data_IF_578549398543
#
_entry.id   IF_578549398543
#
_cell.length_a   1.000
_cell.length_b   1.000
_cell.length_c   1.000
_cell.angle_alpha   90.00
_cell.angle_beta   90.00
_cell.angle_gamma   90.00
#
_symmetry.space_group_name_H-M   'P 1'
#
loop_
_entity.id
_entity.type
_entity.pdbx_description
1 polymer ?
#
# COMPACT_ATOMS: atom_id res chain seq x y z
N UNK A 1 14.73 -23.68 -12.57
CA UNK A 1 15.42 -22.78 -11.24
C UNK A 1 15.65 -23.66 -10.07
N UNK A 2 16.78 -23.05 -9.67
CA UNK A 2 17.56 -23.82 -8.67
C UNK A 2 16.21 -24.25 -6.93
N UNK A 3 15.83 -25.29 -6.94
CA UNK A 3 15.40 -25.12 -5.61
C UNK A 3 15.25 -23.80 -4.55
N UNK A 4 16.28 -23.82 -3.98
CA UNK A 4 16.61 -22.38 -3.14
C UNK A 4 15.95 -21.08 -3.38
N UNK A 5 15.77 -20.54 -4.94
CA UNK A 5 15.99 -19.08 -5.50
C UNK A 5 14.36 -19.55 -5.34
N UNK A 6 13.74 -20.42 -5.62
CA UNK A 6 12.11 -20.89 -5.36
C UNK A 6 11.71 -20.26 -4.10
N UNK A 7 12.05 -21.14 -3.37
CA UNK A 7 12.12 -21.24 -1.94
C UNK A 7 11.99 -19.81 -1.23
N UNK A 8 13.07 -19.01 -1.74
CA UNK A 8 13.50 -17.56 -1.73
C UNK A 8 12.45 -16.64 -1.87
N UNK A 9 12.09 -16.74 -3.61
CA UNK A 9 10.96 -15.99 -3.56
C UNK A 9 9.62 -15.94 -2.88
N UNK A 10 9.24 -17.04 -2.89
CA UNK A 10 8.20 -17.93 -2.02
C UNK A 10 7.59 -17.25 -0.51
N UNK A 11 9.04 -16.67 0.34
CA UNK A 11 8.97 -16.58 1.03
C UNK A 11 8.83 -14.70 0.97
N UNK A 12 9.28 -14.04 0.02
CA UNK A 12 9.13 -12.79 -0.28
C UNK A 12 7.61 -12.65 -0.73
N UNK A 13 6.98 -13.22 -1.14
CA UNK A 13 5.73 -13.15 -2.24
C UNK A 13 4.94 -12.95 -0.81
N UNK A 14 5.51 -14.27 0.40
CA UNK A 14 4.37 -14.58 1.57
C UNK A 14 4.45 -13.38 2.24
N UNK A 15 5.53 -12.68 2.39
CA UNK A 15 5.73 -11.29 3.55
C UNK A 15 5.32 -10.04 3.09
N UNK A 16 5.50 -9.81 1.30
CA UNK A 16 5.66 -8.65 0.70
C UNK A 16 3.79 -8.13 1.11
N UNK A 17 3.85 -6.73 1.74
CA UNK A 17 2.48 -6.02 1.95
C UNK A 17 1.63 -6.20 0.73
N UNK A 18 0.25 -6.21 0.64
CA UNK A 18 -0.78 -5.45 -0.33
C UNK A 18 -1.20 -3.74 0.02
N UNK A 19 -1.13 -3.25 -0.81
CA UNK A 19 -2.01 -1.68 -0.85
C UNK A 19 -3.19 -2.04 -1.16
N UNK A 20 -4.11 -1.28 -0.88
CA UNK A 20 -5.76 -1.61 -0.93
C UNK A 20 -6.25 -0.28 -0.48
N UNK A 21 -7.35 -0.13 -1.57
CA UNK A 21 -8.42 1.30 -1.56
C UNK A 21 -10.16 0.76 -1.67
N UNK A 22 -10.39 1.79 -0.53
CA UNK A 22 -12.02 1.64 -0.85
C UNK A 22 -12.55 3.18 -0.87
N UNK A 23 -14.37 2.92 -1.71
CA UNK A 23 -15.11 4.15 -1.08
C UNK A 23 -15.06 3.75 0.29
N UNK A 24 -15.49 3.09 1.00
CA UNK A 24 -16.44 2.59 2.24
C UNK A 24 -15.10 2.56 3.47
N UNK A 25 -15.69 2.72 4.26
CA UNK A 25 -14.54 2.17 5.97
C UNK A 25 -14.99 0.09 6.12
N UNK A 26 -14.15 -0.25 5.36
CA UNK A 26 -14.22 -1.39 5.36
C UNK A 26 -14.03 -2.14 6.65
N UNK A 27 -12.62 -1.41 7.10
CA UNK A 27 -11.67 -2.72 8.11
C UNK A 27 -11.40 -1.59 8.67
N UNK A 28 -10.18 -1.52 9.87
CA UNK A 28 -9.96 -0.82 10.77
C UNK A 28 -8.77 -1.59 11.20
N UNK A 29 -7.88 -0.50 11.72
CA UNK A 29 -6.34 -0.81 11.92
C UNK A 29 -6.32 -1.89 12.92
N UNK A 30 -5.64 -3.19 12.66
CA UNK A 30 -4.99 -4.48 13.51
C UNK A 30 -5.94 -5.42 13.46
N UNK A 31 -7.15 -4.92 12.32
CA UNK A 31 -8.11 -5.86 11.54
C UNK A 31 -7.45 -7.03 10.94
N UNK A 32 -8.07 -8.57 11.16
CA UNK A 32 -7.51 -9.53 10.31
C UNK A 32 -8.76 -10.04 9.16
N UNK A 33 -8.15 -10.02 8.05
CA UNK A 33 -9.26 -10.21 6.67
C UNK A 33 -9.06 -11.38 6.18
N UNK A 34 -9.87 -11.97 5.50
CA UNK A 34 -9.23 -13.40 5.08
C UNK A 34 -8.82 -12.79 3.76
N UNK A 35 -8.14 -13.69 2.69
CA UNK A 35 -8.12 -13.33 1.11
C UNK A 35 -9.26 -13.51 0.53
N UNK A 36 -10.26 -13.84 0.53
CA UNK A 36 -11.37 -14.12 0.00
C UNK A 36 -11.98 -12.91 0.08
N UNK A 37 -12.26 -12.05 1.13
CA UNK A 37 -12.28 -10.79 1.23
C UNK A 37 -11.35 -9.41 0.38
N UNK A 38 -10.23 -9.95 -0.05
CA UNK A 38 -9.82 -8.77 -0.42
C UNK A 38 -10.71 -8.21 -2.16
N UNK A 39 -11.87 -8.51 -2.66
CA UNK A 39 -12.83 -8.54 -3.62
C UNK A 39 -13.53 -7.41 -3.23
N UNK A 40 -13.88 -7.02 -2.14
CA UNK A 40 -14.45 -6.06 -1.03
C UNK A 40 -14.05 -4.98 -1.64
N UNK A 41 -12.72 -4.47 -1.39
CA UNK A 41 -11.87 -3.29 -1.56
C UNK A 41 -12.05 -3.00 -3.47
N UNK A 42 -12.41 -1.27 -3.81
CA UNK A 42 -12.43 -1.38 -5.03
C UNK A 42 -11.41 -1.46 -6.24
N UNK A 43 -9.83 -1.55 -5.24
CA UNK A 43 -8.77 -2.50 -6.08
C UNK A 43 -7.94 -2.33 -4.61
N UNK A 44 -6.78 -3.73 -5.09
CA UNK A 44 -5.77 -4.13 -4.51
C UNK A 44 -4.50 -4.41 -5.16
N UNK A 45 -3.10 -4.04 -4.53
CA UNK A 45 -1.95 -4.62 -5.50
C UNK A 45 -1.03 -5.05 -4.45
N UNK A 46 -0.69 -6.26 -4.77
CA UNK A 46 0.71 -6.91 -3.98
C UNK A 46 1.39 -7.18 -5.51
N UNK A 47 2.51 -8.49 -4.67
CA UNK A 47 3.09 -9.16 -5.78
C UNK A 47 2.23 -10.47 -6.74
N UNK A 48 2.69 -9.83 -8.05
CA UNK A 48 2.18 -11.24 -8.67
C UNK A 48 2.93 -12.29 -8.84
N UNK A 49 2.59 -13.31 -8.50
CA UNK A 49 3.31 -14.64 -8.17
C UNK A 49 3.96 -15.11 -9.33
N UNK A 50 2.94 -14.93 -10.67
CA UNK A 50 3.80 -15.51 -11.71
C UNK A 50 5.24 -14.86 -12.24
N UNK A 51 4.94 -13.48 -12.42
CA UNK A 51 5.82 -12.57 -12.74
C UNK A 51 7.18 -12.80 -11.37
N UNK A 52 6.88 -12.70 -10.41
CA UNK A 52 8.11 -12.99 -9.38
C UNK A 52 8.77 -14.16 -9.56
N UNK A 53 7.88 -15.18 -9.92
CA UNK A 53 9.05 -16.36 -10.06
C UNK A 53 9.58 -16.41 -11.00
N UNK A 54 9.15 -15.77 -12.40
CA UNK A 54 9.83 -15.75 -13.56
C UNK A 54 11.47 -14.88 -13.85
N UNK A 55 11.30 -14.13 -12.72
CA UNK A 55 12.06 -12.80 -13.01
C UNK A 55 13.48 -13.32 -11.63
N UNK A 56 14.46 -12.08 -11.67
CA UNK A 56 15.37 -11.74 -11.00
C UNK A 56 15.09 -11.30 -9.84
N UNK A 57 15.25 -11.68 -8.48
CA UNK A 57 15.21 -10.90 -7.21
C UNK A 57 14.96 -9.44 -7.07
N UNK A 58 16.24 -9.15 -7.56
CA UNK A 58 16.80 -7.66 -7.76
C UNK A 58 15.91 -6.60 -8.34
N UNK A 59 15.28 -7.33 -10.17
CA UNK A 59 14.44 -6.76 -10.79
C UNK A 59 13.19 -6.88 -9.85
N UNK A 60 12.25 -8.24 -9.32
CA UNK A 60 11.11 -7.88 -8.61
C UNK A 60 11.29 -6.90 -7.97
N UNK A 61 12.14 -6.35 -7.27
CA UNK A 61 12.03 -5.41 -5.93
C UNK A 61 12.22 -3.78 -6.97
N UNK A 62 12.60 -3.72 -7.28
CA UNK A 62 12.49 -2.33 -8.70
C UNK A 62 11.23 -2.54 -9.22
N UNK A 63 10.74 -3.35 -10.13
CA UNK A 63 8.97 -3.53 -10.36
C UNK A 63 8.48 -3.57 -9.36
N UNK A 64 8.56 -3.98 -8.41
CA UNK A 64 7.34 -4.29 -7.51
C UNK A 64 7.28 -2.58 -7.18
N UNK A 65 8.39 -1.94 -6.58
CA UNK A 65 8.59 -0.30 -6.07
C UNK A 65 7.63 0.31 -7.32
N UNK A 66 8.18 0.27 -8.69
CA UNK A 66 7.54 1.08 -10.06
C UNK A 66 6.17 1.22 -9.80
N UNK A 67 5.78 -0.28 -9.56
CA UNK A 67 4.36 -0.84 -10.43
C UNK A 67 3.23 -0.33 -8.90
N UNK A 68 4.36 -0.53 -7.58
CA UNK A 68 3.30 0.36 -6.54
C UNK A 68 3.39 2.17 -6.33
N UNK A 69 4.42 2.68 -7.06
CA UNK A 69 4.33 3.73 -7.12
C UNK A 69 3.25 4.49 -8.29
N UNK A 70 3.11 3.64 -8.77
CA UNK A 70 2.24 3.90 -9.95
C UNK A 70 1.06 3.73 -9.85
N UNK A 71 1.00 2.10 -9.39
CA UNK A 71 -0.58 1.96 -8.56
C UNK A 71 -0.88 3.33 -7.56
N UNK A 72 -0.17 3.42 -6.64
CA UNK A 72 -0.48 4.51 -5.70
C UNK A 72 -1.10 5.95 -6.53
N UNK A 73 -0.35 6.65 -6.71
CA UNK A 73 -0.69 7.81 -7.86
C UNK A 73 -1.40 7.72 -8.62
N UNK A 74 -1.75 6.89 -9.56
CA UNK A 74 -2.98 7.05 -10.23
C UNK A 74 -3.95 6.41 -9.42
N UNK A 75 -3.93 5.96 -8.53
CA UNK A 75 -4.85 5.83 -8.04
C UNK A 75 -5.43 7.02 -6.93
N UNK A 76 -4.81 7.37 -6.01
CA UNK A 76 -5.09 8.72 -5.20
C UNK A 76 -5.37 9.69 -6.26
N UNK A 77 -4.63 9.99 -7.53
CA UNK A 77 -5.23 11.11 -8.65
C UNK A 77 -6.21 11.21 -8.95
N UNK A 78 -7.10 9.87 -9.41
CA UNK A 78 -8.54 9.79 -10.27
C UNK A 78 -9.18 8.67 -9.67
N UNK A 79 -9.01 8.44 -8.59
CA UNK A 79 -10.06 7.54 -7.91
C UNK A 79 -10.95 8.29 -6.69
N UNK A 80 -12.51 7.68 -7.12
CA UNK A 80 -13.15 8.26 -6.36
C UNK A 80 -13.20 7.17 -4.54
N UNK A 81 -11.73 6.35 -4.24
CA UNK A 81 -11.90 6.25 -3.31
C UNK A 81 -11.50 7.04 -1.59
N UNK A 82 -11.77 6.99 -0.94
CA UNK A 82 -11.79 7.51 0.60
C UNK A 82 -10.62 6.87 1.05
N UNK A 83 -10.84 6.03 1.01
CA UNK A 83 -9.72 4.82 2.29
C UNK A 83 -8.54 4.35 1.18
N UNK A 84 -7.56 4.35 1.95
CA UNK A 84 -5.86 3.61 1.73
C UNK A 84 -5.69 2.80 2.99
N UNK A 85 -5.43 1.11 3.12
CA UNK A 85 -5.37 0.38 3.52
C UNK A 85 -4.04 -0.12 3.29
N UNK A 86 -2.87 -0.56 4.39
CA UNK A 86 -1.80 -1.08 3.62
C UNK A 86 -1.78 -2.65 4.73
N UNK A 87 -1.71 -3.64 4.57
CA UNK A 87 -1.74 -4.95 4.37
C UNK A 87 -1.30 -5.93 4.78
N UNK A 88 -0.68 -6.70 5.22
CA UNK A 88 0.40 -7.49 5.78
C UNK A 88 -0.15 -9.07 5.13
N UNK A 89 0.00 -9.91 4.81
CA UNK A 89 0.01 -11.43 4.61
C UNK A 89 0.37 -11.96 6.10
N UNK A 90 -0.45 -12.69 6.33
CA UNK A 90 -0.06 -14.23 7.59
C UNK A 90 0.00 -15.09 6.86
N UNK A 91 0.50 -16.13 7.70
CA UNK A 91 0.64 -17.36 7.21
C UNK A 91 0.36 -18.66 7.34
N UNK A 92 -1.33 -17.84 7.31
CA UNK A 92 -2.88 -18.87 7.57
C UNK A 92 -3.76 -18.60 6.48
N UNK A 93 -2.86 -17.30 5.46
CA UNK A 93 -4.01 -16.97 4.24
C UNK A 93 -4.92 -15.92 4.64
N UNK A 94 -4.44 -15.48 5.75
CA UNK A 94 -5.18 -14.10 6.03
C UNK A 94 -4.40 -12.60 5.68
N UNK A 95 -5.18 -11.66 6.29
CA UNK A 95 -3.91 -10.26 6.10
C UNK A 95 -4.04 -9.57 7.22
N UNK A 96 -3.51 -8.93 7.82
CA UNK A 96 -3.32 -8.01 8.57
C UNK A 96 -3.51 -6.29 8.54
N UNK A 97 -4.01 -5.86 8.81
CA UNK A 97 -4.56 -4.26 8.48
C UNK A 97 -3.41 -3.63 9.48
N UNK A 98 -2.19 -3.14 8.70
CA UNK A 98 -0.78 -2.61 9.53
C UNK A 98 -0.85 -1.16 9.33
N UNK A 99 -2.02 -0.26 8.10
CA UNK A 99 -2.15 1.02 8.27
C UNK A 99 -3.92 1.34 7.57
N UNK A 100 -4.55 2.25 7.89
CA UNK A 100 -5.54 2.92 7.47
C UNK A 100 -6.01 4.29 7.54
N UNK A 101 -5.81 4.90 6.10
CA UNK A 101 -5.92 6.19 6.55
C UNK A 101 -7.32 6.80 5.06
N UNK A 102 -7.84 7.43 6.13
CA UNK A 102 -8.83 8.35 5.49
C UNK A 102 -8.00 9.09 4.81
N UNK A 103 -8.36 9.74 2.78
CA UNK A 103 -7.76 11.11 2.31
C UNK A 103 -8.40 12.12 3.50
N UNK A 104 -9.65 12.37 3.65
CA UNK A 104 -9.29 14.01 3.88
C UNK A 104 -9.01 13.98 5.10
N UNK A 105 -9.16 12.83 6.38
CA UNK A 105 -8.91 12.86 7.18
C UNK A 105 -7.26 13.35 7.68
N UNK A 106 -6.49 12.40 6.90
CA UNK A 106 -5.30 12.58 7.06
C UNK A 106 -4.58 14.36 6.53
N UNK A 107 -5.25 14.11 5.47
CA UNK A 107 -5.02 16.39 4.82
C UNK A 107 -5.26 16.99 5.94
N UNK A 108 -6.30 16.97 6.34
CA UNK A 108 -6.93 17.79 7.72
C UNK A 108 -5.66 17.59 8.64
N UNK A 109 -5.54 16.44 9.09
CA UNK A 109 -4.22 15.98 10.13
C UNK A 109 -2.98 16.64 10.11
N UNK A 110 -2.52 16.89 8.76
CA UNK A 110 -1.55 16.61 8.21
C UNK A 110 -1.06 18.77 7.80
N UNK A 111 -2.49 19.20 7.57
CA UNK A 111 -2.31 20.45 7.27
C UNK A 111 -2.31 21.39 8.79
N UNK A 112 -3.15 20.48 9.90
CA UNK A 112 -3.15 21.15 11.16
C UNK A 112 -1.63 21.28 11.96
N UNK A 113 -0.48 20.56 11.18
CA UNK A 113 0.72 20.35 12.22
C UNK A 113 1.69 20.99 11.44
N UNK A 114 1.34 21.09 10.00
CA UNK A 114 2.54 21.83 9.20
C UNK A 114 2.31 22.85 8.81
N UNK A 115 0.56 23.89 8.66
CA UNK A 115 0.19 24.96 8.56
C UNK A 115 -0.85 24.99 9.52
N UNK A 116 -0.93 25.13 10.89
CA UNK A 116 -1.70 25.70 12.04
C UNK A 116 -2.23 26.99 12.41
N UNK A 117 -1.80 27.89 11.28
CA UNK A 117 -2.40 29.07 11.06
C UNK A 117 -3.43 29.42 9.96
N UNK A 118 -3.49 27.90 9.02
CA UNK A 118 -3.69 28.32 7.42
C UNK A 118 -2.77 29.42 6.85
N UNK A 119 -1.80 30.23 7.37
CA UNK A 119 -1.01 30.84 6.34
C UNK A 119 -1.01 31.04 5.06
N UNK A 120 -1.50 29.59 4.78
CA UNK A 120 -1.50 29.40 2.98
C UNK A 120 -2.94 28.96 2.71
N UNK A 121 -3.77 29.81 1.92
CA UNK A 121 -5.35 29.89 2.01
C UNK A 121 -5.32 29.09 0.91
N UNK A 122 -4.09 28.27 -0.29
CA UNK A 122 -4.59 27.83 -1.36
C UNK A 122 -3.74 26.70 -1.42
N UNK A 123 -4.21 25.51 -0.30
CA UNK A 123 -3.42 24.29 -0.33
C UNK A 123 -3.72 23.85 -2.12
N UNK A 124 -3.21 22.86 -2.36
CA UNK A 124 -3.18 22.99 -4.03
C UNK A 124 -3.45 20.70 -3.74
N UNK A 125 -4.45 20.28 -4.06
CA UNK A 125 -4.59 18.94 -3.64
C UNK A 125 -3.74 18.06 -4.17
N UNK A 126 -2.74 18.48 -5.24
CA UNK A 126 -1.70 18.04 -6.12
C UNK A 126 -0.29 17.98 -4.74
N UNK A 127 -0.73 18.56 -3.92
CA UNK A 127 1.10 18.37 -2.49
C UNK A 127 0.27 17.09 -1.52
N UNK A 128 -1.17 17.36 -1.62
CA UNK A 128 -1.50 16.62 -0.23
C UNK A 128 -1.36 15.25 -0.89
N UNK A 129 -1.96 14.83 -1.88
CA UNK A 129 -1.48 13.76 -2.83
C UNK A 129 -0.29 13.48 -2.62
N UNK A 130 1.06 13.75 -3.20
CA UNK A 130 2.09 13.21 -2.73
C UNK A 130 2.77 12.98 -2.22
N UNK A 131 2.90 13.92 -0.70
CA UNK A 131 2.95 13.71 0.75
C UNK A 131 2.08 12.39 1.53
N UNK A 132 0.75 12.17 1.08
CA UNK A 132 0.03 11.03 1.18
C UNK A 132 0.77 9.79 0.63
N UNK A 133 0.90 9.89 -0.54
CA UNK A 133 1.75 8.93 -1.19
C UNK A 133 2.97 8.78 -0.73
N UNK A 134 3.66 9.42 -0.37
CA UNK A 134 5.16 9.45 0.06
C UNK A 134 4.86 8.43 1.81
N UNK A 135 4.50 9.05 2.68
CA UNK A 135 3.85 8.51 3.52
C UNK A 135 3.40 7.00 3.84
N UNK A 136 2.35 6.42 2.57
CA UNK A 136 2.10 5.11 2.30
C UNK A 136 3.72 4.41 1.84
N UNK A 137 4.09 5.12 0.82
CA UNK A 137 5.19 4.29 0.41
C UNK A 137 6.42 3.92 1.40
N UNK A 138 6.48 4.77 2.42
CA UNK A 138 7.52 4.84 3.62
C UNK A 138 6.75 3.53 4.55
N UNK A 139 5.80 3.69 4.65
CA UNK A 139 4.96 2.63 5.56
C UNK A 139 5.17 1.60 4.96
N UNK A 140 5.01 1.28 3.33
CA UNK A 140 5.20 0.15 3.02
C UNK A 140 6.57 -0.50 2.75
N UNK A 141 7.69 0.17 2.45
CA UNK A 141 9.13 0.24 2.32
C UNK A 141 9.66 -0.54 4.27
N UNK A 142 8.77 0.19 5.31
CA UNK A 142 9.15 -0.50 6.41
C UNK A 142 8.75 -2.44 6.51
N UNK A 143 7.58 -2.46 5.77
CA UNK A 143 7.28 -3.70 6.09
C UNK A 143 8.36 -4.56 5.26
N UNK A 144 8.48 -4.10 3.79
CA UNK A 144 8.98 -5.03 2.89
C UNK A 144 10.79 -4.94 3.99
N UNK A 145 10.86 -6.07 4.50
CA UNK A 145 11.82 -6.21 5.14
C UNK A 145 12.87 -6.53 3.48
N UNK A 146 14.22 -5.49 4.01
CA UNK A 146 15.57 -5.91 2.96
C UNK A 146 16.34 -7.23 3.47
N UNK A 147 15.91 -8.02 2.76
CA UNK A 147 16.92 -9.31 2.85
C UNK A 147 18.00 -9.16 1.33
#
# INVERSE_FOLDING_TARGET
MKSRYKKHLKRIENRSPIIAFSIDNLYNKSDIINTESLHTFNKYMGLNSTEAFSTKYKSIKEEMHTNLIMFTDNYLMCGNHEYIYLLLPLLDGTYKVIEKENKTEWANAYWKKEDPNNERDWCFIDEDIDDLFCYIIEKFEKHIKTY
#
